data_IF_893143642710
#
_entry.id   IF_893143642710
#
_cell.length_a   1.000
_cell.length_b   1.000
_cell.length_c   1.000
_cell.angle_alpha   90.00
_cell.angle_beta   90.00
_cell.angle_gamma   90.00
#
_symmetry.space_group_name_H-M   'P 1'
#
loop_
_entity.id
_entity.type
_entity.pdbx_description
1 polymer ?
#
# COMPACT_ATOMS: atom_id res chain seq x y z
N UNK A 1 -5.15 7.50 -19.70
CA UNK A 1 -5.48 7.80 -18.48
C UNK A 1 -5.53 6.85 -17.51
N UNK A 2 -4.73 6.75 -17.20
CA UNK A 2 -4.52 5.49 -15.81
C UNK A 2 -5.25 5.73 -14.98
N UNK A 3 -6.07 5.43 -14.15
CA UNK A 3 -6.85 5.19 -13.37
C UNK A 3 -6.53 5.09 -11.93
N UNK A 4 -5.76 5.64 -11.49
CA UNK A 4 -4.51 5.57 -10.20
C UNK A 4 -6.10 5.38 -9.04
N UNK A 5 -6.52 6.11 -8.87
CA UNK A 5 -7.86 5.98 -8.01
C UNK A 5 -8.16 4.68 -7.69
N UNK A 6 -8.56 4.18 -8.74
CA UNK A 6 -9.50 3.10 -9.14
C UNK A 6 -8.61 1.86 -8.62
N UNK A 7 -7.00 1.99 -9.12
CA UNK A 7 -6.10 1.09 -8.77
C UNK A 7 -5.79 0.84 -7.54
N UNK A 8 -5.53 2.28 -6.87
CA UNK A 8 -5.67 2.41 -5.27
C UNK A 8 -6.40 1.95 -4.48
N UNK A 9 -8.23 1.74 -5.13
CA UNK A 9 -8.66 0.89 -3.93
C UNK A 9 -8.24 -0.30 -4.40
N UNK A 10 -8.49 -1.08 -5.37
CA UNK A 10 -8.00 -2.48 -5.68
C UNK A 10 -7.13 -2.97 -4.33
N UNK A 11 -5.71 -2.12 -4.63
CA UNK A 11 -4.77 -2.44 -3.78
C UNK A 11 -5.35 -2.33 -2.19
N UNK A 12 -5.96 -1.47 -1.72
CA UNK A 12 -6.59 -1.62 -0.47
C UNK A 12 -7.10 -2.98 -0.47
N UNK A 13 -7.89 -2.96 -1.49
CA UNK A 13 -8.93 -4.50 -1.13
C UNK A 13 -7.99 -5.94 -1.00
N UNK A 14 -6.22 -6.28 -1.51
CA UNK A 14 -5.51 -7.02 -1.96
C UNK A 14 -4.98 -7.15 -0.22
N UNK A 15 -5.60 -8.91 -0.14
CA UNK A 15 -5.02 -9.04 1.27
C UNK A 15 -3.31 -9.63 1.31
N UNK A 16 -3.03 -9.70 0.26
CA UNK A 16 -1.27 -9.56 0.54
C UNK A 16 -0.63 -8.49 0.50
N UNK A 17 -1.22 -7.16 -0.16
CA UNK A 17 -0.90 -5.88 0.38
C UNK A 17 -1.13 -5.59 2.16
N UNK A 18 -2.55 -5.72 2.21
CA UNK A 18 -2.83 -5.59 3.94
C UNK A 18 -1.34 -6.67 5.03
N UNK A 19 -1.19 -7.46 4.51
CA UNK A 19 0.30 -8.53 4.88
C UNK A 19 1.20 -7.54 4.82
N UNK A 20 1.79 -7.14 3.64
CA UNK A 20 2.74 -6.00 3.64
C UNK A 20 2.68 -4.45 4.69
N UNK A 21 1.63 -4.26 4.92
CA UNK A 21 1.71 -3.06 5.53
C UNK A 21 2.04 -3.67 7.03
N UNK A 22 1.40 -4.73 7.55
CA UNK A 22 0.89 -5.49 9.08
C UNK A 22 2.97 -5.75 8.78
N UNK A 23 3.17 -6.13 8.12
CA UNK A 23 4.97 -6.53 8.35
C UNK A 23 6.21 -5.14 8.32
N UNK A 24 5.49 -4.62 7.51
CA UNK A 24 5.88 -2.77 7.78
C UNK A 24 5.96 -2.12 9.14
N UNK A 25 4.81 -2.18 9.44
CA UNK A 25 4.37 -1.66 10.81
C UNK A 25 5.18 -2.24 11.72
N UNK A 26 5.30 -3.41 12.09
CA UNK A 26 5.92 -4.49 13.22
C UNK A 26 7.20 -4.16 12.72
N UNK A 27 7.98 -4.25 11.59
CA UNK A 27 9.41 -3.21 11.50
C UNK A 27 9.26 -1.73 11.66
N UNK A 28 8.81 -1.33 11.53
CA UNK A 28 8.87 0.60 11.74
C UNK A 28 8.21 0.83 13.35
N UNK A 29 7.42 -0.23 14.11
CA UNK A 29 7.22 0.56 15.27
C UNK A 29 7.65 -0.28 16.47
N UNK A 30 8.25 -1.75 16.06
CA UNK A 30 8.59 -3.04 17.03
C UNK A 30 7.88 -3.01 17.76
N UNK A 31 6.54 -3.48 16.72
CA UNK A 31 5.32 -3.83 17.51
C UNK A 31 4.83 -5.20 17.09
N UNK A 32 4.51 -6.15 18.04
CA UNK A 32 3.92 -7.49 17.61
C UNK A 32 2.65 -7.32 17.17
N UNK A 33 2.41 -6.85 15.94
CA UNK A 33 1.31 -6.97 14.97
C UNK A 33 0.80 -7.87 14.29
N UNK A 34 -0.12 -8.71 14.75
CA UNK A 34 -0.63 -10.41 13.76
C UNK A 34 -1.01 -9.87 12.38
N UNK A 35 -0.39 -10.96 11.70
CA UNK A 35 -0.82 -11.17 10.42
C UNK A 35 -2.56 -10.84 10.18
N UNK A 36 -3.15 -10.25 8.93
CA UNK A 36 -4.56 -9.98 8.97
C UNK A 36 -4.71 -8.65 9.77
N UNK A 37 -4.10 -7.92 10.75
CA UNK A 37 -4.80 -6.98 11.30
C UNK A 37 -4.80 -5.67 10.86
N UNK A 38 -4.52 -5.71 9.43
CA UNK A 38 -4.93 -4.20 8.65
C UNK A 38 -6.22 -4.67 7.85
N UNK A 39 -7.17 -3.96 7.87
CA UNK A 39 -8.32 -3.51 7.47
C UNK A 39 -7.90 -2.88 6.23
N UNK A 40 -9.36 -3.19 4.93
CA UNK A 40 -9.52 -1.75 4.08
C UNK A 40 -8.99 -1.00 4.32
N UNK A 41 -9.62 -0.01 5.25
CA UNK A 41 -9.65 0.94 5.53
C UNK A 41 -7.89 1.59 6.21
N UNK A 42 -7.43 0.89 7.20
CA UNK A 42 -5.71 1.50 6.83
C UNK A 42 -4.99 1.33 5.82
N UNK A 43 -5.21 0.35 4.84
CA UNK A 43 -4.58 0.39 3.93
C UNK A 43 -4.99 1.70 3.12
N UNK A 44 -6.46 1.77 2.81
CA UNK A 44 -6.47 3.96 2.52
C UNK A 44 -5.86 4.54 3.12
N UNK A 45 -5.79 4.76 4.95
CA UNK A 45 -5.56 5.42 5.23
C UNK A 45 -3.59 5.77 5.07
N UNK A 46 -3.47 4.26 4.93
CA UNK A 46 -1.48 4.43 4.97
C UNK A 46 -1.69 5.25 3.59
N UNK A 47 -2.46 5.04 1.70
CA UNK A 47 -1.70 5.17 0.80
C UNK A 47 -2.33 7.13 0.93
N UNK A 48 -3.08 7.38 2.05
CA UNK A 48 -3.65 8.92 1.75
C UNK A 48 -3.08 9.61 2.79
N UNK A 49 -2.30 9.29 3.66
CA UNK A 49 -0.79 9.63 4.50
C UNK A 49 0.48 9.91 4.05
N UNK A 50 0.65 8.75 3.13
CA UNK A 50 1.86 8.59 2.63
C UNK A 50 2.33 9.94 1.09
N UNK A 51 0.95 9.76 0.48
CA UNK A 51 0.71 10.62 -1.08
C UNK A 51 0.37 11.75 -0.16
N UNK A 52 -0.22 12.33 0.94
CA UNK A 52 -0.39 13.80 1.46
C UNK A 52 -2.10 14.47 0.90
N UNK A 53 -2.52 13.13 0.37
CA UNK A 53 -3.68 13.57 0.02
C UNK A 53 -5.22 13.21 1.06
N UNK A 54 -5.85 13.82 0.72
CA UNK A 54 -7.16 13.21 1.46
C UNK A 54 -8.67 12.77 0.72
N UNK A 55 -8.63 11.80 -0.35
CA UNK A 55 -9.27 11.28 -1.26
C UNK A 55 -8.11 10.21 -2.04
N UNK A 56 -8.51 9.50 -2.89
CA UNK A 56 -7.96 8.56 -3.68
C UNK A 56 -8.40 9.24 -5.18
N UNK A 57 -9.25 10.03 -5.12
CA UNK A 57 -9.26 10.96 -6.33
C UNK A 57 -8.75 11.74 -6.93
N UNK A 58 -7.57 12.71 -5.61
CA UNK A 58 -6.21 13.16 -6.19
C UNK A 58 -5.40 12.47 -6.71
N UNK A 59 -5.34 11.31 -6.30
CA UNK A 59 -4.25 10.42 -7.09
C UNK A 59 -4.10 11.00 -8.84
N UNK A 60 -5.66 10.80 -9.40
CA UNK A 60 -5.73 11.32 -10.71
C UNK A 60 -5.32 12.62 -11.38
N UNK A 61 -5.07 13.51 -10.50
CA UNK A 61 -5.07 14.87 -10.76
C UNK A 61 -3.54 15.65 -10.05
N UNK A 62 -3.30 14.98 -9.17
CA UNK A 62 -2.00 15.58 -8.63
C UNK A 62 -0.71 14.41 -8.82
N UNK A 63 0.43 14.96 -9.23
CA UNK A 63 1.23 14.34 -10.35
C UNK A 63 2.39 14.11 -9.23
N UNK A 64 2.31 14.96 -7.84
CA UNK A 64 2.98 14.81 -6.73
C UNK A 64 3.05 13.04 -6.18
N UNK A 65 1.47 13.34 -5.78
CA UNK A 65 0.53 12.32 -5.27
C UNK A 65 0.80 10.97 -6.25
N UNK A 66 0.66 11.23 -7.34
CA UNK A 66 0.82 9.68 -8.27
C UNK A 66 2.31 9.35 -8.22
N UNK A 67 3.78 10.18 -8.28
CA UNK A 67 5.06 9.49 -7.43
C UNK A 67 4.78 8.62 -7.04
N UNK A 68 4.58 9.79 -5.88
CA UNK A 68 4.57 8.42 -4.21
C UNK A 68 3.81 7.50 -4.18
N UNK A 69 2.66 7.18 -4.89
CA UNK A 69 1.66 5.89 -4.95
C UNK A 69 2.71 5.15 -6.11
N UNK A 70 2.83 5.67 -7.15
CA UNK A 70 4.02 4.14 -7.66
C UNK A 70 5.05 4.20 -6.90
N UNK A 71 5.79 4.82 -6.21
CA UNK A 71 7.07 4.24 -5.11
C UNK A 71 6.44 3.47 -4.36
N UNK A 72 5.47 3.02 -3.91
CA UNK A 72 4.14 2.07 -2.82
C UNK A 72 4.31 1.04 -3.52
N UNK A 73 3.86 1.07 -5.16
CA UNK A 73 3.63 -0.01 -5.89
C UNK A 73 4.80 -0.80 -6.63
N UNK A 74 6.14 -0.10 -6.52
CA UNK A 74 7.32 -0.50 -7.01
C UNK A 74 7.87 -1.03 -5.09
N UNK A 75 7.66 -0.57 -3.85
CA UNK A 75 8.12 -1.53 -3.17
C UNK A 75 7.64 -2.57 -2.82
N UNK A 76 6.12 -2.45 -2.87
CA UNK A 76 4.92 -3.17 -2.82
C UNK A 76 5.75 -5.00 -3.50
N UNK A 77 5.78 -4.22 -4.83
CA UNK A 77 5.82 -5.56 -6.37
C UNK A 77 7.51 -6.15 -5.77
N UNK A 78 8.61 -5.61 -4.89
CA UNK A 78 9.52 -5.85 -4.04
C UNK A 78 9.70 -6.99 -3.27
N UNK A 79 8.70 -6.55 -2.32
CA UNK A 79 8.06 -7.63 -1.52
C UNK A 79 7.51 -8.84 -2.38
N UNK A 80 6.37 -8.50 -3.12
CA UNK A 80 6.03 -9.67 -3.66
C UNK A 80 6.90 -10.48 -4.50
N UNK A 81 7.66 -10.05 -5.06
CA UNK A 81 9.28 -10.79 -5.93
C UNK A 81 9.56 -11.71 -4.25
N UNK A 82 10.16 -10.84 -3.50
CA UNK A 82 11.21 -11.80 -2.39
C UNK A 82 10.27 -13.21 -1.75
N UNK A 83 9.14 -12.88 -1.94
CA UNK A 83 7.99 -13.48 -1.29
C UNK A 83 7.78 -14.27 -2.10
N UNK A 84 7.91 -14.53 -3.41
CA UNK A 84 7.86 -16.40 -3.84
C UNK A 84 8.84 -16.46 -4.19
N UNK A 85 10.04 -15.92 -3.88
CA UNK A 85 11.75 -16.77 -4.24
C UNK A 85 11.46 -17.65 -2.71
N UNK A 86 11.16 -16.99 -1.26
CA UNK A 86 11.35 -17.71 -0.11
C UNK A 86 10.01 -18.81 -0.33
N UNK A 87 9.32 -18.93 -1.26
CA UNK A 87 8.03 -20.28 -0.78
C UNK A 87 8.08 -21.31 -2.53
N UNK A 88 9.67 -20.95 -2.75
CA UNK A 88 10.47 -22.03 -4.13
C UNK A 88 11.39 -22.66 -2.68
#
# INVERSE_FOLDING_TARGET
MANLARRAAMLCQDNHFRLYLDRRRRAKFNMDVPDGTHTEQCARDFILQVCGIKSRAELDHNPNAAALFHKILQAYGRYQHRRKRDAT
#
